data_IF_041419050261
#
_entry.id   IF_041419050261
#
_cell.length_a   1.000
_cell.length_b   1.000
_cell.length_c   1.000
_cell.angle_alpha   90.00
_cell.angle_beta   90.00
_cell.angle_gamma   90.00
#
_symmetry.space_group_name_H-M   'P 1'
#
loop_
_entity.id
_entity.type
_entity.pdbx_description
1 polymer ?
#
# COMPACT_ATOMS: atom_id res chain seq x y z
N UNK A 1 -27.25 -1.01 -3.62
CA UNK A 1 -25.97 -1.39 -3.17
C UNK A 1 -25.09 -0.51 -1.74
N UNK A 2 -25.23 -1.05 -0.85
CA UNK A 2 -25.02 -0.53 0.77
C UNK A 2 -23.83 -0.01 1.20
N UNK A 3 -22.81 -1.27 0.99
CA UNK A 3 -21.63 -1.54 1.31
C UNK A 3 -20.42 0.00 0.92
N UNK A 4 -20.52 -0.12 -0.63
CA UNK A 4 -20.15 1.41 -1.08
C UNK A 4 -20.36 2.60 -0.14
N UNK A 5 -21.68 2.98 0.27
CA UNK A 5 -22.05 4.29 0.67
C UNK A 5 -21.45 4.24 2.63
N UNK A 6 -21.23 2.98 3.16
CA UNK A 6 -20.97 3.66 4.22
C UNK A 6 -19.39 3.30 3.92
N UNK A 7 -18.44 2.77 3.26
CA UNK A 7 -17.15 3.05 2.74
C UNK A 7 -16.81 3.90 2.32
N UNK A 8 -17.01 4.79 1.30
CA UNK A 8 -16.57 5.93 0.43
C UNK A 8 -16.89 7.45 1.40
N UNK A 9 -15.92 7.95 1.48
CA UNK A 9 -16.09 9.56 1.69
C UNK A 9 -15.27 10.21 0.72
N UNK A 10 -15.62 11.74 0.18
CA UNK A 10 -14.82 12.62 -0.57
C UNK A 10 -13.46 13.05 -0.15
N UNK A 11 -11.92 13.30 -0.65
CA UNK A 11 -10.98 13.35 -0.26
C UNK A 11 -10.51 13.72 -1.40
N UNK A 12 -9.20 14.63 -1.32
CA UNK A 12 -8.82 15.45 -2.23
C UNK A 12 -7.11 15.63 -1.64
N UNK A 13 -6.29 15.29 -2.52
CA UNK A 13 -4.64 15.63 -2.25
C UNK A 13 -4.07 16.30 -3.40
N UNK A 14 -3.02 17.27 -3.24
CA UNK A 14 -2.26 17.67 -4.17
C UNK A 14 -0.85 17.24 -4.18
N UNK A 15 -0.35 16.73 -5.11
CA UNK A 15 1.33 16.48 -5.13
C UNK A 15 1.90 17.08 -6.26
N UNK A 16 2.93 17.86 -5.93
CA UNK A 16 3.98 18.67 -7.28
C UNK A 16 5.25 17.75 -7.22
N UNK A 17 5.25 17.03 -8.17
CA UNK A 17 6.27 16.54 -8.61
C UNK A 17 7.48 17.15 -9.44
N UNK A 18 8.98 17.05 -9.53
CA UNK A 18 9.48 17.87 -10.29
C UNK A 18 11.17 16.88 -10.44
N UNK A 19 11.33 16.68 -11.54
CA UNK A 19 12.47 16.46 -11.52
C UNK A 19 14.08 17.08 -11.96
N UNK A 20 13.83 18.76 -12.15
CA UNK A 20 15.08 19.21 -11.73
C UNK A 20 15.59 19.28 -10.70
N UNK A 21 17.15 19.32 -11.05
CA UNK A 21 17.85 18.92 -9.96
C UNK A 21 18.09 20.57 -8.72
N UNK A 22 17.92 21.85 -9.48
CA UNK A 22 17.24 22.89 -8.36
C UNK A 22 16.36 22.89 -7.54
N UNK A 23 15.62 21.95 -7.69
CA UNK A 23 14.46 21.73 -6.81
C UNK A 23 14.87 20.79 -5.92
N UNK A 24 15.81 19.66 -5.64
CA UNK A 24 16.50 19.03 -4.94
C UNK A 24 16.31 19.48 -3.31
N UNK A 25 16.75 20.35 -3.50
CA UNK A 25 17.53 21.20 -1.99
C UNK A 25 15.78 21.42 -1.08
N UNK A 26 14.55 21.74 -1.88
CA UNK A 26 13.73 22.19 -1.69
C UNK A 26 12.38 20.75 -1.11
N UNK A 27 12.60 19.74 -2.44
CA UNK A 27 12.27 18.55 -1.95
C UNK A 27 12.29 17.84 -0.61
N UNK A 28 10.37 17.05 -0.17
CA UNK A 28 10.74 16.53 0.91
C UNK A 28 10.99 15.17 0.84
N UNK A 29 10.63 14.48 -0.86
CA UNK A 29 10.89 13.00 -1.09
C UNK A 29 11.63 13.23 -2.28
N UNK A 30 12.11 12.15 -2.30
CA UNK A 30 12.62 11.62 -3.85
C UNK A 30 11.65 10.11 -4.22
N UNK A 31 11.16 10.31 -5.15
CA UNK A 31 10.12 8.92 -5.90
C UNK A 31 12.09 7.93 -6.16
N UNK A 32 11.75 6.69 -5.47
CA UNK A 32 12.85 5.75 -5.89
C UNK A 32 12.36 4.39 -6.96
N UNK A 33 10.71 3.55 -6.47
CA UNK A 33 10.35 2.83 -6.78
C UNK A 33 9.00 2.99 -7.51
N UNK A 34 8.37 2.90 -8.64
CA UNK A 34 7.17 2.45 -8.58
C UNK A 34 6.77 1.28 -9.22
N UNK A 35 6.22 0.27 -8.53
CA UNK A 35 5.74 -0.94 -9.28
C UNK A 35 4.23 -1.33 -9.47
N UNK A 36 3.09 -1.87 -10.60
CA UNK A 36 2.40 -2.28 -10.46
C UNK A 36 2.29 -3.46 -10.90
N UNK A 37 1.29 -4.69 -9.85
CA UNK A 37 0.90 -5.29 -10.52
C UNK A 37 -0.30 -5.36 -10.99
N UNK A 38 -1.08 -6.02 -12.06
CA UNK A 38 -2.10 -6.27 -12.93
C UNK A 38 -2.73 -7.18 -13.29
N UNK A 39 -4.09 -7.78 -12.52
CA UNK A 39 -4.26 -9.17 -12.66
C UNK A 39 -5.79 -9.13 -13.78
N UNK A 40 -6.38 -7.90 -14.75
CA UNK A 40 -7.11 -7.61 -14.97
C UNK A 40 -7.58 -8.53 -15.95
N UNK A 41 -6.79 -9.55 -16.39
CA UNK A 41 -6.91 -10.20 -17.91
C UNK A 41 -7.54 -11.71 -17.16
N UNK A 42 -7.92 -11.99 -15.88
CA UNK A 42 -8.31 -12.42 -15.31
C UNK A 42 -9.58 -11.87 -14.86
N UNK A 43 -11.08 -12.80 -14.95
CA UNK A 43 -12.10 -12.32 -14.85
C UNK A 43 -12.78 -12.38 -14.10
N UNK A 44 -12.22 -13.03 -12.95
CA UNK A 44 -12.72 -13.02 -11.80
C UNK A 44 -11.64 -11.64 -10.77
N UNK A 45 -10.35 -11.64 -11.11
CA UNK A 45 -10.09 -10.25 -10.77
C UNK A 45 -10.71 -9.00 -11.33
N UNK A 46 -10.84 -9.31 -12.54
CA UNK A 46 -11.57 -7.66 -13.31
C UNK A 46 -12.76 -7.39 -12.83
N UNK A 47 -13.82 -8.37 -12.62
CA UNK A 47 -15.04 -8.40 -12.08
C UNK A 47 -14.88 -7.74 -10.58
N UNK A 48 -13.94 -8.11 -9.86
CA UNK A 48 -13.88 -7.98 -8.36
C UNK A 48 -14.83 -6.46 -7.67
N UNK A 49 -13.97 -5.10 -8.54
CA UNK A 49 -14.42 -4.18 -8.62
C UNK A 49 -14.83 -3.42 -9.42
N UNK A 50 -16.05 -3.21 -9.44
CA UNK A 50 -16.74 -2.45 -11.01
C UNK A 50 -17.77 -1.65 -10.82
N UNK A 51 -17.95 -0.37 -11.22
CA UNK A 51 -18.51 0.57 -11.42
C UNK A 51 -20.29 -0.09 -12.44
N UNK A 52 -21.08 -0.13 -11.90
CA UNK A 52 -22.59 -0.41 -12.78
C UNK A 52 -23.07 0.54 -11.79
N UNK A 53 -24.90 0.25 -12.52
CA UNK A 53 -26.06 0.69 -12.35
C UNK A 53 -26.81 -0.72 -11.67
N UNK A 54 -27.14 -0.32 -10.54
CA UNK A 54 -27.99 -1.48 -10.29
C UNK A 54 -30.04 -1.42 -10.76
N UNK A 55 -30.57 -2.32 -9.87
CA UNK A 55 -31.66 -2.20 -10.69
C UNK A 55 -32.63 -0.88 -10.85
N UNK A 56 -32.32 -0.11 -10.22
CA UNK A 56 -32.98 1.11 -9.74
C UNK A 56 -31.95 2.18 -10.57
N UNK A 57 -31.38 2.08 -11.41
CA UNK A 57 -30.28 2.49 -12.31
C UNK A 57 -29.69 3.89 -11.90
N UNK A 58 -29.54 3.18 -10.43
CA UNK A 58 -28.47 4.37 -9.66
C UNK A 58 -27.09 3.71 -9.77
N UNK A 59 -26.20 4.66 -9.94
CA UNK A 59 -24.86 4.37 -10.27
C UNK A 59 -24.51 4.41 -8.76
N UNK A 60 -23.28 3.08 -8.99
CA UNK A 60 -22.61 2.56 -7.65
C UNK A 60 -21.11 1.74 -7.80
N UNK A 61 -20.83 1.38 -6.73
CA UNK A 61 -19.79 0.41 -6.89
C UNK A 61 -20.03 -0.84 -6.63
N UNK A 62 -19.35 -1.81 -7.13
CA UNK A 62 -19.87 -3.35 -7.11
C UNK A 62 -19.16 -4.01 -6.60
N UNK A 63 -18.61 -4.59 -5.29
CA UNK A 63 -17.43 -5.14 -4.63
C UNK A 63 -17.90 -6.62 -4.63
N UNK A 64 -16.96 -7.53 -5.29
CA UNK A 64 -17.55 -8.96 -5.39
C UNK A 64 -16.83 -9.74 -3.42
N UNK A 65 -17.32 -10.18 -3.20
CA UNK A 65 -16.79 -11.53 -2.20
C UNK A 65 -15.48 -12.32 -2.43
N UNK A 66 -14.79 -12.18 -3.39
CA UNK A 66 -13.27 -11.96 -3.69
C UNK A 66 -12.55 -11.18 -3.45
N UNK A 67 -12.87 -10.17 -3.31
CA UNK A 67 -12.17 -9.58 -3.15
C UNK A 67 -10.93 -9.28 -2.33
N UNK A 68 -10.89 -9.95 -0.73
CA UNK A 68 -9.85 -10.44 -0.11
C UNK A 68 -8.90 -11.54 -0.74
N UNK A 69 -9.41 -12.45 -1.70
CA UNK A 69 -8.18 -13.66 -1.78
C UNK A 69 -7.77 -13.41 -3.62
N UNK A 70 -8.37 -12.09 -4.00
CA UNK A 70 -7.83 -11.40 -5.05
C UNK A 70 -6.69 -10.32 -4.51
N UNK A 71 -7.13 -9.49 -3.44
CA UNK A 71 -5.75 -8.67 -3.17
C UNK A 71 -4.48 -9.36 -2.47
N UNK A 72 -5.25 -10.33 -1.61
CA UNK A 72 -3.68 -11.33 -0.94
C UNK A 72 -3.20 -11.75 -2.57
N UNK A 73 -3.57 -12.35 -3.75
CA UNK A 73 -3.20 -12.86 -4.62
C UNK A 73 -1.97 -11.77 -5.04
N UNK A 74 -2.77 -10.53 -5.50
CA UNK A 74 -1.80 -9.87 -6.12
C UNK A 74 -0.90 -9.37 -5.25
N UNK A 75 -1.59 -8.72 -4.08
CA UNK A 75 -0.46 -8.29 -2.79
C UNK A 75 1.16 -9.32 -3.20
N UNK A 76 0.86 -10.80 -2.81
CA UNK A 76 2.00 -11.35 -3.28
C UNK A 76 2.71 -11.07 -4.40
N UNK A 77 2.07 -11.39 -5.71
CA UNK A 77 2.75 -11.19 -6.76
C UNK A 77 3.34 -9.42 -6.66
N UNK A 78 2.61 -8.84 -6.22
CA UNK A 78 3.49 -7.24 -5.74
C UNK A 78 4.80 -7.61 -5.14
N UNK A 79 4.74 -7.45 -3.55
CA UNK A 79 5.75 -8.03 -2.76
C UNK A 79 7.29 -8.67 -3.17
N UNK A 80 6.72 -9.90 -4.23
CA UNK A 80 7.88 -10.86 -4.19
C UNK A 80 8.17 -10.13 -5.77
N UNK A 81 7.78 -9.11 -6.46
CA UNK A 81 8.60 -8.73 -7.50
C UNK A 81 8.95 -7.12 -6.53
N UNK A 82 8.75 -6.49 -5.86
CA UNK A 82 9.07 -5.38 -4.82
C UNK A 82 10.63 -5.71 -4.21
N UNK A 83 10.79 -7.21 -3.94
CA UNK A 83 11.64 -7.41 -2.88
C UNK A 83 12.68 -6.99 -3.36
N UNK A 84 13.05 -8.09 -4.26
CA UNK A 84 14.72 -7.73 -4.52
C UNK A 84 15.18 -6.46 -4.98
N UNK A 85 14.37 -5.19 -5.29
CA UNK A 85 14.79 -4.18 -5.78
C UNK A 85 15.03 -3.03 -4.03
N UNK A 86 14.09 -3.76 -3.23
CA UNK A 86 14.26 -2.80 -1.81
C UNK A 86 14.68 -3.43 -0.45
N UNK A 87 14.97 -5.05 -0.82
CA UNK A 87 15.17 -5.87 0.77
C UNK A 87 16.86 -5.88 0.49
N UNK A 88 17.34 -6.08 2.09
CA UNK A 88 19.11 -6.04 1.90
C UNK A 88 19.31 -7.17 0.91
N UNK A 89 20.45 -7.85 0.45
CA UNK A 89 20.82 -9.03 -0.19
C UNK A 89 20.55 -10.21 0.98
N UNK A 90 20.79 -9.97 2.33
CA UNK A 90 20.73 -11.07 3.23
C UNK A 90 19.66 -11.90 3.19
N UNK A 91 18.39 -11.13 3.17
CA UNK A 91 16.89 -11.12 2.72
C UNK A 91 16.76 -11.67 1.34
N UNK A 92 17.19 -11.93 0.66
CA UNK A 92 17.15 -11.92 -0.62
C UNK A 92 17.29 -13.49 -0.93
N UNK A 93 18.43 -14.11 0.06
CA UNK A 93 19.12 -15.21 -0.34
C UNK A 93 18.19 -15.55 0.58
N UNK A 94 17.81 -15.36 1.90
CA UNK A 94 16.97 -16.26 2.45
C UNK A 94 15.65 -16.72 2.15
N UNK A 95 14.76 -15.49 0.93
CA UNK A 95 13.90 -16.02 0.37
C UNK A 95 14.18 -16.68 -0.87
N UNK A 96 14.90 -16.80 -1.50
CA UNK A 96 15.54 -17.63 -2.84
C UNK A 96 15.55 -19.15 -2.25
N UNK A 97 16.50 -19.38 -1.29
CA UNK A 97 16.89 -21.07 -0.35
C UNK A 97 15.48 -21.47 -0.27
N UNK A 98 14.58 -20.75 0.65
CA UNK A 98 12.85 -21.02 0.97
C UNK A 98 12.71 -21.42 -0.43
N UNK A 99 12.72 -20.63 -1.16
CA UNK A 99 11.58 -21.01 -2.58
C UNK A 99 12.16 -21.88 -3.20
N UNK A 100 13.53 -22.05 -3.33
CA UNK A 100 14.41 -23.22 -4.04
C UNK A 100 14.32 -24.61 -3.20
N UNK A 101 13.98 -24.69 -1.88
CA UNK A 101 13.66 -25.66 -0.95
C UNK A 101 12.07 -26.24 -1.36
N UNK A 102 11.39 -25.47 -1.75
CA UNK A 102 10.19 -25.24 -1.37
C UNK A 102 10.00 -25.85 -2.62
N UNK A 103 10.25 -25.29 -3.84
CA UNK A 103 9.91 -25.45 -5.20
C UNK A 103 10.53 -26.34 -6.03
N UNK A 104 11.67 -26.57 -5.80
CA UNK A 104 12.37 -27.61 -6.37
C UNK A 104 13.00 -28.99 -5.30
N UNK A 105 13.23 -28.41 -4.60
CA UNK A 105 13.50 -29.88 -3.21
C UNK A 105 12.19 -30.30 -2.99
N UNK A 106 11.04 -30.01 -2.94
CA UNK A 106 9.83 -30.12 -2.30
C UNK A 106 9.45 -30.88 -0.48
N UNK A 107 10.65 -30.22 -0.21
CA UNK A 107 10.90 -29.47 1.04
C UNK A 107 9.57 -29.50 2.10
N UNK A 108 9.19 -29.89 3.17
CA UNK A 108 7.72 -29.33 3.83
C UNK A 108 8.30 -28.02 4.61
N UNK A 109 8.76 -27.13 3.99
CA UNK A 109 9.41 -25.91 4.65
C UNK A 109 8.49 -24.62 4.52
N UNK A 110 7.99 -23.87 5.89
CA UNK A 110 6.39 -23.06 5.93
C UNK A 110 7.17 -22.08 4.74
N UNK A 111 6.45 -21.26 3.91
CA UNK A 111 6.64 -20.18 3.10
C UNK A 111 7.29 -19.07 4.24
N UNK A 112 8.40 -18.42 3.88
CA UNK A 112 9.06 -17.88 4.27
C UNK A 112 8.48 -16.13 3.76
N UNK A 113 8.27 -15.12 4.30
CA UNK A 113 7.65 -14.06 3.98
C UNK A 113 9.32 -12.64 4.08
N UNK A 114 9.76 -12.03 3.32
CA UNK A 114 11.05 -11.26 4.04
C UNK A 114 10.15 -10.40 4.56
N UNK A 115 10.85 -10.31 5.31
CA UNK A 115 11.02 -8.45 6.32
C UNK A 115 10.79 -7.40 5.95
N UNK A 116 9.84 -6.65 5.23
CA UNK A 116 10.14 -5.16 5.09
C UNK A 116 10.03 -4.22 5.74
N UNK A 117 10.14 -4.35 6.89
CA UNK A 117 10.41 -3.98 7.82
C UNK A 117 11.89 -3.28 7.67
N UNK A 118 13.01 -4.04 7.25
CA UNK A 118 14.15 -4.20 6.75
C UNK A 118 14.35 -2.85 5.71
N UNK A 119 13.43 -2.68 4.80
CA UNK A 119 13.33 -1.89 3.62
C UNK A 119 12.82 -0.65 3.81
N UNK A 120 11.53 -0.37 4.95
CA UNK A 120 11.30 0.75 5.27
C UNK A 120 10.39 1.04 6.90
N UNK A 121 10.83 1.95 7.15
CA UNK A 121 10.40 2.78 8.28
C UNK A 121 9.18 3.04 8.80
N UNK A 122 8.58 3.72 7.05
CA UNK A 122 7.31 4.15 7.14
C UNK A 122 6.31 3.34 5.91
N UNK A 123 5.05 2.89 6.59
CA UNK A 123 4.03 1.96 5.86
C UNK A 123 3.10 3.05 5.40
N UNK A 124 2.29 3.43 4.22
CA UNK A 124 0.99 3.94 3.94
C UNK A 124 0.41 3.05 3.46
N UNK A 125 -0.58 2.40 4.03
CA UNK A 125 -1.68 1.48 3.19
C UNK A 125 -3.01 1.68 3.12
N UNK A 126 -3.38 1.61 1.98
CA UNK A 126 -4.50 2.52 1.31
C UNK A 126 -5.57 1.05 1.88
N UNK A 127 -6.54 1.34 3.06
CA UNK A 127 -7.68 0.80 3.11
C UNK A 127 -8.73 1.08 2.38
N UNK A 128 -9.56 0.23 1.44
CA UNK A 128 -10.52 -0.49 1.17
C UNK A 128 -11.79 0.02 2.23
N UNK A 129 -11.45 -0.47 3.45
CA UNK A 129 -11.78 -1.41 4.71
C UNK A 129 -11.15 -1.74 5.77
N UNK A 130 -11.63 -2.11 6.88
CA UNK A 130 -11.10 -2.47 8.44
C UNK A 130 -10.05 -3.62 8.01
N UNK A 131 -10.83 -4.95 7.47
CA UNK A 131 -10.54 -6.17 6.71
C UNK A 131 -9.12 -6.42 6.17
N UNK A 132 -9.18 -5.33 5.21
CA UNK A 132 -7.84 -5.25 4.26
C UNK A 132 -6.81 -4.71 5.29
N UNK A 133 -7.04 -4.04 6.52
CA UNK A 133 -5.51 -3.35 6.79
C UNK A 133 -5.24 -4.57 7.62
N UNK A 134 -6.09 -5.44 8.59
CA UNK A 134 -6.04 -6.32 9.71
C UNK A 134 -5.60 -7.67 8.49
N UNK A 135 -5.77 -7.96 7.43
CA UNK A 135 -4.74 -9.03 6.33
C UNK A 135 -3.49 -8.47 6.49
N UNK A 136 -3.39 -7.25 5.82
CA UNK A 136 -2.23 -6.36 5.44
C UNK A 136 -1.18 -6.80 6.61
N UNK A 137 -1.72 -5.97 7.94
CA UNK A 137 -0.93 -6.29 8.99
C UNK A 137 0.03 -7.57 9.45
N UNK A 138 -1.04 -8.75 9.35
CA UNK A 138 -0.95 -9.88 9.35
C UNK A 138 0.02 -10.77 8.54
N UNK A 139 -0.35 -10.39 7.24
CA UNK A 139 0.87 -10.52 6.22
C UNK A 139 2.16 -10.37 6.71
N UNK A 140 2.25 -8.99 6.37
CA UNK A 140 3.71 -8.35 5.99
C UNK A 140 4.04 -8.44 8.40
N UNK A 141 3.62 -9.04 9.02
CA UNK A 141 4.06 -9.15 10.37
C UNK A 141 4.20 -7.35 10.65
N UNK A 142 3.45 -6.45 10.76
CA UNK A 142 3.23 -5.03 10.84
C UNK A 142 2.90 -5.21 12.11
N UNK A 143 3.46 -3.99 13.17
CA UNK A 143 3.32 -3.97 14.20
C UNK A 143 2.05 -2.50 13.96
N UNK A 144 1.44 -2.19 15.78
CA UNK A 144 0.52 -1.55 15.72
C UNK A 144 1.15 0.33 15.59
N UNK A 145 2.53 0.08 15.88
CA UNK A 145 3.05 1.94 14.91
C UNK A 145 3.22 1.85 13.62
N UNK A 146 3.54 0.73 12.90
CA UNK A 146 2.95 0.83 11.36
C UNK A 146 2.06 1.13 10.88
N UNK A 147 1.02 0.38 11.30
CA UNK A 147 -0.36 0.68 10.92
C UNK A 147 -0.72 1.89 11.48
N UNK A 148 -1.19 2.50 12.74
CA UNK A 148 -1.41 3.56 13.11
C UNK A 148 -1.84 4.86 12.10
N UNK A 149 -0.71 5.06 11.10
CA UNK A 149 -1.25 6.08 9.96
C UNK A 149 -2.25 5.77 9.40
N UNK A 150 -2.83 4.34 8.51
CA UNK A 150 -3.56 4.02 8.23
C UNK A 150 -4.88 3.60 8.97
N UNK A 151 -4.45 3.05 10.02
CA UNK A 151 -5.97 2.81 10.96
C UNK A 151 -6.79 4.13 11.13
N UNK A 152 -5.59 5.07 11.12
CA UNK A 152 -6.29 6.51 12.05
C UNK A 152 -6.78 7.33 10.61
N UNK A 153 -5.77 7.26 9.57
CA UNK A 153 -7.05 7.78 8.61
C UNK A 153 -8.70 6.66 7.82
N UNK A 154 -8.58 5.97 8.50
CA UNK A 154 -9.67 4.78 7.55
C UNK A 154 -10.35 5.54 8.88
N UNK A 155 -10.38 5.61 9.81
CA UNK A 155 -10.89 6.25 11.38
C UNK A 155 -11.23 7.30 11.30
N UNK A 156 -11.08 8.21 10.70
CA UNK A 156 -10.87 9.50 10.79
C UNK A 156 -11.93 10.04 9.70
N UNK A 157 -11.51 9.73 8.47
CA UNK A 157 -12.10 10.23 6.84
C UNK A 157 -12.39 9.15 6.67
N UNK A 158 -12.88 8.01 6.85
CA UNK A 158 -13.43 6.99 5.96
C UNK A 158 -12.60 6.66 4.59
N UNK A 159 -12.91 6.01 3.83
CA UNK A 159 -12.09 5.45 2.61
C UNK A 159 -12.33 6.71 1.56
N UNK A 160 -11.10 7.46 1.56
CA UNK A 160 -11.52 8.61 0.70
C UNK A 160 -10.53 8.25 -0.93
N UNK A 161 -10.84 6.91 -1.39
CA UNK A 161 -9.83 6.25 -2.37
C UNK A 161 -8.64 6.58 -2.55
N UNK A 162 -8.22 7.11 -3.64
CA UNK A 162 -6.64 7.39 -4.03
C UNK A 162 -5.86 8.14 -2.97
N UNK A 163 -6.98 9.51 -2.33
CA UNK A 163 -6.18 9.89 -1.47
C UNK A 163 -5.72 9.70 -0.17
N UNK A 164 -6.80 8.85 0.46
CA UNK A 164 -6.44 7.88 1.36
C UNK A 164 -4.62 7.84 1.66
N UNK A 165 -3.81 7.55 0.76
CA UNK A 165 -2.28 6.58 0.97
C UNK A 165 -1.48 8.37 1.42
N UNK A 166 -2.28 9.64 0.83
CA UNK A 166 -1.42 11.10 0.86
C UNK A 166 -1.84 11.44 2.38
N UNK A 167 -3.28 11.08 2.84
CA UNK A 167 -3.31 11.57 4.52
C UNK A 167 -2.89 10.50 5.09
N UNK A 168 -2.09 9.26 5.13
CA UNK A 168 -1.59 8.02 6.02
C UNK A 168 -0.12 9.21 5.54
N UNK A 169 0.73 9.60 4.42
CA UNK A 169 2.06 10.01 4.86
C UNK A 169 1.51 11.28 5.58
N UNK A 170 0.95 12.02 5.31
CA UNK A 170 0.40 13.33 6.09
C UNK A 170 0.22 13.24 7.61
N UNK A 171 -0.52 11.93 7.77
CA UNK A 171 0.00 11.43 9.40
C UNK A 171 1.17 11.86 10.11
N UNK A 172 1.87 10.73 9.12
CA UNK A 172 3.37 10.52 9.56
C UNK A 172 4.23 11.97 10.15
N UNK A 173 3.92 12.77 8.71
CA UNK A 173 4.72 14.04 8.77
C UNK A 173 4.06 15.05 9.90
N UNK A 174 2.70 14.75 10.36
CA UNK A 174 2.49 15.42 11.48
C UNK A 174 2.86 15.05 12.72
N UNK A 175 2.88 13.49 12.72
CA UNK A 175 3.20 13.24 13.85
C UNK A 175 5.21 13.49 14.21
N UNK A 176 5.48 13.84 13.23
CA UNK A 176 7.15 14.05 13.74
C UNK A 176 7.95 12.61 13.53
N UNK A 177 7.21 11.75 12.60
CA UNK A 177 7.61 10.47 12.48
C UNK A 177 9.33 10.25 11.53
N UNK A 178 8.43 11.04 10.44
CA UNK A 178 9.64 11.38 9.47
C UNK A 178 10.62 11.94 9.39
N UNK A 179 11.77 11.27 9.12
CA UNK A 179 13.78 11.76 9.66
C UNK A 179 14.05 11.55 7.98
N UNK A 180 15.36 12.17 7.97
CA UNK A 180 15.61 12.20 6.73
C UNK A 180 16.43 10.81 6.56
N UNK A 181 16.29 10.40 5.76
CA UNK A 181 17.04 8.58 4.83
C UNK A 181 15.89 7.88 4.98
N UNK A 182 14.66 8.07 6.01
CA UNK A 182 13.90 7.06 6.12
C UNK A 182 13.41 6.99 4.78
N UNK A 183 12.70 5.40 4.39
CA UNK A 183 11.99 5.43 3.34
C UNK A 183 10.22 5.06 3.63
N UNK A 184 9.74 5.31 2.93
CA UNK A 184 8.36 5.32 3.36
C UNK A 184 7.85 4.46 1.87
N UNK A 185 7.13 3.20 2.27
CA UNK A 185 5.89 2.46 1.40
C UNK A 185 4.73 2.88 0.78
N UNK A 186 4.18 3.14 0.57
CA UNK A 186 2.61 3.55 -0.06
C UNK A 186 2.39 2.16 -0.86
N UNK A 187 1.34 1.63 -0.74
CA UNK A 187 0.68 0.16 -1.09
C UNK A 187 -0.44 0.21 -1.37
N UNK A 188 -1.81 0.59 -2.64
CA UNK A 188 -2.86 0.19 -2.69
C UNK A 188 -3.34 -0.91 -3.86
N UNK A 189 -4.58 -0.79 -3.70
CA UNK A 189 -5.17 -1.83 -4.59
C UNK A 189 -6.78 -0.82 -5.06
N UNK A 190 -6.71 -1.43 -6.74
CA UNK A 190 -7.47 -0.86 -7.17
C UNK A 190 -8.25 -1.62 -8.22
N UNK A 191 -9.06 -0.81 -9.17
CA UNK A 191 -9.69 -1.78 -9.83
C UNK A 191 -9.42 -2.51 -10.70
N UNK A 192 -10.12 -3.63 -11.89
CA UNK A 192 -9.37 -4.32 -13.05
C UNK A 192 -8.15 -5.97 -12.25
N UNK A 193 -8.35 -6.15 -11.18
CA UNK A 193 -7.38 -5.95 -9.91
C UNK A 193 -6.38 -5.05 -9.97
N UNK A 194 -5.77 -4.60 -9.71
CA UNK A 194 -4.41 -3.85 -9.28
C UNK A 194 -3.44 -3.54 -7.77
N UNK A 195 -2.39 -3.80 -7.44
CA UNK A 195 -2.12 -3.30 -6.93
C UNK A 195 -0.79 -2.85 -7.33
N UNK A 196 -0.63 -1.09 -6.22
CA UNK A 196 0.91 -0.22 -6.84
C UNK A 196 1.10 -0.06 -5.71
N UNK A 197 2.66 -0.22 -6.11
CA UNK A 197 3.87 0.12 -4.67
C UNK A 197 4.14 1.52 -5.22
N UNK A 198 4.74 2.27 -4.34
CA UNK A 198 5.25 3.48 -4.62
C UNK A 198 6.64 3.31 -3.11
N UNK A 199 7.83 3.65 -3.69
CA UNK A 199 9.24 3.74 -2.31
C UNK A 199 9.41 4.89 -3.02
N UNK A 200 9.30 5.91 -1.92
CA UNK A 200 9.90 7.03 -1.20
C UNK A 200 11.16 7.12 -0.44
N UNK A 201 12.03 7.91 -0.72
CA UNK A 201 13.19 8.53 -0.29
C UNK A 201 12.96 9.74 0.61
N UNK A 202 13.03 9.91 2.43
CA UNK A 202 13.08 11.44 2.48
C UNK A 202 14.61 11.98 2.94
N UNK A 203 14.14 13.13 1.64
CA UNK A 203 15.46 13.94 1.56
C UNK A 203 15.86 14.83 2.53
N UNK A 204 14.82 14.96 3.77
CA UNK A 204 15.08 15.94 4.88
C UNK A 204 14.23 15.59 5.96
N UNK A 205 14.17 15.31 7.35
CA UNK A 205 13.13 15.63 8.50
C UNK A 205 12.42 16.60 8.05
N UNK A 206 11.10 15.92 8.35
CA UNK A 206 9.70 16.61 7.99
C UNK A 206 9.52 17.28 9.48
N UNK A 207 9.20 18.35 10.02
CA UNK A 207 8.85 18.92 11.50
C UNK A 207 7.54 18.98 11.21
N UNK A 208 7.13 18.26 12.49
CA UNK A 208 5.63 18.47 12.54
C UNK A 208 4.96 20.07 12.26
N UNK A 209 4.15 19.69 11.44
CA UNK A 209 3.29 21.41 11.24
C UNK A 209 2.97 21.78 12.79
N UNK A 210 2.89 22.49 13.50
CA UNK A 210 2.37 22.66 14.83
C UNK A 210 1.29 24.05 14.02
N UNK A 211 0.26 23.74 14.06
CA UNK A 211 -1.30 24.40 13.29
C UNK A 211 -1.80 23.86 12.26
N UNK A 212 -2.74 23.35 11.54
CA UNK A 212 -4.23 23.51 12.13
C UNK A 212 -4.80 22.67 12.72
N UNK A 213 -5.18 23.07 14.22
CA UNK A 213 -6.61 22.65 15.36
C UNK A 213 -7.97 23.02 14.50
#
# INVERSE_FOLDING_TARGET
MLLSNCLFRLGAAAILLSNRSSDRRHSKYQLIHTLRTHKGADDKCYNCVIQKEDMDKELGISLSKDILTVAGETLKNNITTLGPLVLPVSEQILFFVNLVGRKIFKMKIKQYVPDFKLAFEHFCIHAGGRAVLDELEKNLGLSEWHMEPSRMTLYRFGNTSSSSLWYELAYSEAKGRIKKGDRVWQIAFGSGFKCNSVVWHALRTINPTIGLT
#
